data_IF_533021965256
#
_entry.id   IF_533021965256
#
_cell.length_a   1.000
_cell.length_b   1.000
_cell.length_c   1.000
_cell.angle_alpha   90.00
_cell.angle_beta   90.00
_cell.angle_gamma   90.00
#
_symmetry.space_group_name_H-M   'P 1'
#
loop_
_entity.id
_entity.type
_entity.pdbx_description
1 polymer ?
#
# COMPACT_ATOMS: atom_id res chain seq x y z
N UNK A 1 5.44 1.16 1.33
CA UNK A 1 4.02 1.85 1.53
C UNK A 1 3.67 3.36 1.46
N UNK A 2 4.65 4.43 2.46
CA UNK A 2 5.06 5.43 2.58
C UNK A 2 5.32 6.31 1.34
N UNK A 3 6.02 6.06 0.26
CA UNK A 3 6.66 7.03 -0.86
C UNK A 3 5.53 6.18 -1.28
N UNK A 4 4.61 5.83 -1.76
CA UNK A 4 3.40 5.56 -2.82
C UNK A 4 1.94 6.40 -2.26
N UNK A 5 2.06 7.38 -1.68
CA UNK A 5 0.86 8.23 -0.89
C UNK A 5 0.87 9.44 -2.09
N UNK A 6 -0.48 9.36 -2.83
CA UNK A 6 -1.53 10.44 -3.82
C UNK A 6 -2.52 10.55 -2.97
N UNK A 7 -2.83 11.84 -3.63
CA UNK A 7 -4.25 12.36 -3.87
C UNK A 7 -5.35 12.34 -4.04
N UNK A 8 -6.23 11.29 -3.83
CA UNK A 8 -7.33 11.32 -5.04
C UNK A 8 -8.56 12.29 -5.12
N UNK A 9 -9.16 12.42 -6.28
CA UNK A 9 -9.67 13.46 -7.15
C UNK A 9 -11.02 13.80 -5.84
N UNK A 10 -11.36 12.84 -5.05
CA UNK A 10 -12.00 13.17 -3.89
C UNK A 10 -11.47 14.02 -2.73
N UNK A 11 -9.90 14.53 -2.85
CA UNK A 11 -9.43 14.91 -1.49
C UNK A 11 -8.67 14.29 -0.54
N UNK A 12 -9.03 13.03 -0.51
CA UNK A 12 -7.96 12.31 0.84
C UNK A 12 -6.97 11.49 -0.18
N UNK A 13 -5.94 11.20 0.85
CA UNK A 13 -5.06 10.31 0.47
C UNK A 13 -5.35 9.11 0.57
N UNK A 14 -4.98 8.42 -0.60
CA UNK A 14 -4.91 7.46 -0.58
C UNK A 14 -3.53 6.30 -1.63
N UNK A 15 -3.39 4.91 -1.64
CA UNK A 15 -2.26 4.73 -1.95
C UNK A 15 -3.02 3.58 -2.66
N UNK A 16 -1.84 3.33 -4.55
CA UNK A 16 -2.46 2.70 -5.15
C UNK A 16 -1.85 1.31 -4.86
N UNK A 17 -3.08 0.17 -4.81
CA UNK A 17 -2.59 -1.38 -4.47
C UNK A 17 -1.41 -1.59 -5.49
N UNK A 18 -0.98 -1.81 -6.95
CA UNK A 18 -0.74 -1.87 -7.90
C UNK A 18 0.85 -1.34 -7.40
N UNK A 19 0.88 0.32 -7.23
CA UNK A 19 2.02 0.55 -6.85
C UNK A 19 2.95 0.03 -6.16
N UNK A 20 1.94 -0.17 -4.46
CA UNK A 20 3.05 -1.41 -3.73
C UNK A 20 3.15 -2.45 -4.17
N UNK A 21 2.39 -3.23 -4.72
CA UNK A 21 2.87 -4.59 -5.22
C UNK A 21 4.14 -4.56 -6.04
N UNK A 22 3.96 -3.29 -7.08
CA UNK A 22 5.38 -3.59 -7.86
C UNK A 22 6.55 -2.93 -6.94
N UNK A 23 6.23 -1.98 -5.71
CA UNK A 23 7.61 -2.13 -4.65
C UNK A 23 8.16 -3.04 -4.05
N UNK A 24 7.26 -3.94 -3.60
CA UNK A 24 7.27 -5.25 -3.13
C UNK A 24 8.28 -6.69 -4.05
N UNK A 25 7.78 -6.28 -5.31
CA UNK A 25 8.30 -7.01 -6.51
C UNK A 25 9.69 -6.84 -6.96
N UNK A 26 9.74 -5.42 -7.04
CA UNK A 26 10.75 -4.90 -7.23
C UNK A 26 12.13 -4.72 -5.72
N UNK A 27 11.69 -5.11 -4.55
CA UNK A 27 12.51 -5.10 -3.49
C UNK A 27 13.11 -6.58 -3.84
N UNK A 28 12.31 -7.52 -3.75
CA UNK A 28 12.75 -9.01 -3.63
C UNK A 28 13.54 -9.35 -5.26
N UNK A 29 13.41 -8.80 -6.59
CA UNK A 29 14.20 -8.91 -7.73
C UNK A 29 15.62 -8.35 -7.26
N UNK A 30 15.26 -7.52 -6.87
CA UNK A 30 17.28 -6.52 -6.11
C UNK A 30 17.64 -7.67 -5.02
N UNK A 31 16.99 -8.41 -4.22
CA UNK A 31 17.59 -9.09 -3.22
C UNK A 31 17.89 -10.33 -3.69
N UNK A 32 17.25 -10.55 -5.18
CA UNK A 32 17.65 -11.97 -6.05
C UNK A 32 18.65 -12.00 -6.52
N UNK A 33 18.98 -10.37 -7.00
CA UNK A 33 19.70 -9.94 -8.36
C UNK A 33 21.60 -10.23 -7.49
N UNK A 34 21.17 -9.18 -6.28
CA UNK A 34 22.32 -8.95 -5.33
C UNK A 34 22.54 -10.52 -4.51
N UNK A 35 21.85 -11.25 -4.60
CA UNK A 35 22.21 -12.53 -3.66
C UNK A 35 21.93 -12.29 -2.24
N UNK A 36 21.29 -11.32 -2.22
CA UNK A 36 21.11 -10.98 -0.52
C UNK A 36 19.88 -11.52 0.05
N UNK A 37 19.58 -11.32 1.10
CA UNK A 37 18.32 -11.79 2.00
C UNK A 37 17.02 -10.49 2.12
N UNK A 38 16.00 -10.86 1.37
CA UNK A 38 14.93 -9.69 1.87
C UNK A 38 14.15 -9.92 3.20
N UNK A 39 14.60 -8.96 4.17
CA UNK A 39 14.79 -9.33 5.22
C UNK A 39 13.19 -8.97 6.02
N UNK A 40 12.06 -8.44 5.16
CA UNK A 40 10.94 -8.40 5.74
C UNK A 40 10.45 -7.20 4.44
N UNK A 41 8.82 -6.66 5.16
CA UNK A 41 7.87 -6.05 4.62
C UNK A 41 7.08 -5.51 5.38
N UNK A 42 6.90 -3.78 5.20
CA UNK A 42 6.48 -3.57 7.03
C UNK A 42 5.17 -2.86 6.06
N UNK A 43 4.12 -3.04 6.48
CA UNK A 43 2.66 -2.57 5.59
C UNK A 43 2.00 -2.04 6.91
N UNK A 44 1.18 -1.22 6.52
CA UNK A 44 0.38 -0.68 7.71
C UNK A 44 -1.31 -1.00 7.26
N UNK A 45 -1.89 -2.04 8.30
CA UNK A 45 -3.19 -2.92 8.02
C UNK A 45 -3.80 -2.87 9.00
N UNK A 46 -5.48 -2.86 8.92
CA UNK A 46 -6.28 -2.43 9.86
C UNK A 46 -7.57 -3.47 9.72
N UNK A 47 -7.48 -4.79 10.89
CA UNK A 47 -8.98 -5.82 10.38
C UNK A 47 -10.35 -4.76 10.48
N UNK A 48 -10.44 -3.68 10.47
CA UNK A 48 -11.35 -2.97 9.74
C UNK A 48 -11.93 -3.04 8.43
N UNK A 49 -13.36 -3.33 7.76
CA UNK A 49 -13.27 -3.62 6.50
C UNK A 49 -13.61 -1.66 5.87
N UNK A 50 -12.32 -1.15 5.64
CA UNK A 50 -11.58 0.40 5.56
C UNK A 50 -11.50 -0.14 3.30
N UNK A 51 -12.05 1.30 3.08
CA UNK A 51 -11.77 1.62 1.90
C UNK A 51 -10.92 2.97 1.13
N UNK A 52 -9.30 2.35 2.40
CA UNK A 52 -8.49 3.60 2.09
C UNK A 52 -7.32 2.94 1.04
N UNK A 53 -7.46 2.28 0.28
CA UNK A 53 -6.25 2.22 -0.64
C UNK A 53 -7.09 2.09 -1.81
N UNK A 54 -6.65 2.16 -3.45
CA UNK A 54 -7.41 1.66 -4.58
C UNK A 54 -7.10 0.78 -4.68
N UNK A 55 -8.23 0.29 -5.91
CA UNK A 55 -7.33 -0.94 -6.53
C UNK A 55 -7.94 -2.42 -5.35
N UNK A 56 -6.83 -3.67 -5.84
CA UNK A 56 -7.38 -4.48 -5.03
C UNK A 56 -8.16 -5.44 -5.48
N UNK A 57 -8.51 -6.92 -4.78
CA UNK A 57 -9.45 -7.62 -5.47
C UNK A 57 -10.73 -7.03 -5.28
N UNK A 58 -11.29 -6.03 -4.62
CA UNK A 58 -12.35 -5.08 -4.18
C UNK A 58 -12.30 -3.97 -4.96
N UNK A 59 -11.43 -3.70 -5.99
CA UNK A 59 -11.53 -2.87 -7.00
C UNK A 59 -11.92 -1.33 -6.55
N UNK A 60 -11.02 -0.55 -5.33
CA UNK A 60 -11.57 -0.17 -4.54
C UNK A 60 -11.64 1.34 -5.43
N UNK A 61 -12.50 1.89 -6.07
CA UNK A 61 -12.43 2.92 -6.74
C UNK A 61 -12.38 4.65 -5.55
N UNK A 62 -12.00 5.49 -6.94
CA UNK A 62 -11.80 7.01 -6.29
C UNK A 62 -13.69 7.47 -5.02
N UNK A 63 -14.20 7.22 -6.11
CA UNK A 63 -15.74 7.23 -5.34
C UNK A 63 -16.11 6.97 -4.15
N UNK A 64 -15.58 5.90 -3.95
CA UNK A 64 -16.18 4.49 -2.78
C UNK A 64 -14.85 4.95 -1.57
N UNK A 65 -13.96 5.49 -2.12
CA UNK A 65 -12.14 5.97 -0.99
C UNK A 65 -12.93 6.89 -0.15
N UNK A 66 -12.74 6.53 1.48
CA UNK A 66 -13.80 7.47 2.52
C UNK A 66 -12.88 7.73 3.38
N UNK A 67 -11.52 7.32 3.51
CA UNK A 67 -10.43 7.93 4.59
C UNK A 67 -9.48 7.95 4.34
N UNK A 68 -8.41 9.13 4.81
CA UNK A 68 -7.63 9.47 4.40
C UNK A 68 -6.51 8.63 5.45
N UNK A 69 -5.85 7.64 4.48
CA UNK A 69 -4.88 6.67 5.38
C UNK A 69 -4.67 6.63 6.39
N UNK A 70 -5.34 6.16 7.59
CA UNK A 70 -5.20 5.83 8.61
C UNK A 70 -3.69 5.49 9.22
N UNK A 71 -3.07 5.88 10.35
CA UNK A 71 -1.85 5.84 10.49
C UNK A 71 -2.13 4.82 11.28
N UNK A 72 -2.27 3.36 10.40
CA UNK A 72 -2.31 1.97 11.46
C UNK A 72 -0.62 1.35 11.63
N UNK A 73 0.20 2.18 12.40
CA UNK A 73 1.07 1.70 12.80
C UNK A 73 1.04 0.11 13.72
N UNK A 74 1.29 -0.26 12.64
CA UNK A 74 1.45 -2.24 13.34
C UNK A 74 3.23 -1.80 14.09
N UNK A 75 3.05 -1.09 14.98
CA UNK A 75 4.61 -1.91 15.67
C UNK A 75 4.64 -2.93 15.77
N UNK A 76 5.56 -3.67 14.94
CA UNK A 76 6.49 -4.96 15.02
C UNK A 76 7.66 -4.29 16.10
#
# INVERSE_FOLDING_TARGET
>A
MHGNTIKASNGYKTRPVDRILTEVQRFMAVHQAEGTHAGGIHFEMTGQNVTECLGGAQAISKRICRAAITRIAIRA
#
